data_IF_184616233656
#
_entry.id   IF_184616233656
#
_cell.length_a   1.000
_cell.length_b   1.000
_cell.length_c   1.000
_cell.angle_alpha   90.00
_cell.angle_beta   90.00
_cell.angle_gamma   90.00
#
_symmetry.space_group_name_H-M   'P 1'
#
loop_
_entity.id
_entity.type
_entity.pdbx_description
1 polymer ?
#
# COMPACT_ATOMS: atom_id res chain seq x y z
N UNK A 1 26.37 37.38 15.85
CA UNK A 1 25.89 37.10 14.28
C UNK A 1 24.97 36.65 14.10
N UNK A 2 24.66 35.55 15.16
CA UNK A 2 23.29 34.70 15.34
C UNK A 2 21.97 35.04 14.78
N UNK A 3 21.27 36.49 14.80
CA UNK A 3 20.58 37.10 14.96
C UNK A 3 20.23 37.14 12.59
N UNK A 4 21.20 37.45 12.70
CA UNK A 4 21.44 37.85 10.69
C UNK A 4 21.12 36.46 9.64
N UNK A 5 21.63 35.64 10.26
CA UNK A 5 21.89 33.80 10.15
C UNK A 5 20.61 33.04 9.81
N UNK A 6 19.50 33.08 11.28
CA UNK A 6 18.55 32.83 11.15
C UNK A 6 17.46 33.36 10.29
N UNK A 7 17.64 34.92 10.67
CA UNK A 7 17.07 35.49 9.10
C UNK A 7 16.84 35.21 7.77
N UNK A 8 17.66 34.61 7.71
CA UNK A 8 18.57 34.42 6.08
C UNK A 8 17.18 33.17 5.77
N UNK A 9 17.88 32.39 6.75
CA UNK A 9 17.16 30.93 6.78
C UNK A 9 15.92 30.70 6.91
N UNK A 10 14.91 31.44 7.47
CA UNK A 10 13.69 31.70 7.57
C UNK A 10 12.72 32.28 6.07
N UNK A 11 13.46 33.31 5.58
CA UNK A 11 13.41 33.77 4.17
C UNK A 11 13.54 32.31 3.19
N UNK A 12 14.68 31.78 2.82
CA UNK A 12 14.89 31.00 2.16
C UNK A 12 13.82 29.54 2.03
N UNK A 13 13.34 29.05 3.81
CA UNK A 13 12.37 28.36 3.76
C UNK A 13 10.93 28.90 3.70
N UNK A 14 10.31 30.52 3.40
CA UNK A 14 9.24 30.56 3.32
C UNK A 14 8.93 31.17 1.96
N UNK A 15 9.84 31.28 1.26
CA UNK A 15 9.87 30.37 -0.29
C UNK A 15 9.21 29.11 -1.16
N UNK A 16 10.08 28.10 -0.10
CA UNK A 16 9.42 26.86 -0.13
C UNK A 16 8.47 26.35 -0.26
N UNK A 17 7.58 27.07 0.92
CA UNK A 17 6.25 26.83 0.96
C UNK A 17 5.14 26.84 -0.02
N UNK A 18 4.91 25.33 -0.16
CA UNK A 18 3.65 24.55 -1.29
C UNK A 18 2.58 25.56 -1.37
N UNK A 19 2.24 25.86 -2.90
CA UNK A 19 0.93 26.73 -2.91
C UNK A 19 -0.26 25.75 -2.59
N UNK A 20 -1.22 26.40 -1.56
CA UNK A 20 -2.30 25.32 -2.02
C UNK A 20 -3.52 24.87 -3.08
N UNK A 21 -3.07 25.97 -3.98
CA UNK A 21 -3.52 25.62 -5.11
C UNK A 21 -3.03 23.96 -5.62
N UNK A 22 -1.79 23.64 -5.35
CA UNK A 22 -1.55 22.05 -5.89
C UNK A 22 -2.52 20.76 -5.15
N UNK A 23 -3.44 21.64 -3.82
CA UNK A 23 -4.22 20.67 -3.48
C UNK A 23 -5.58 20.30 -4.56
N UNK A 24 -6.08 20.77 -5.37
CA UNK A 24 -6.62 21.21 -6.21
C UNK A 24 -5.81 20.99 -8.13
N UNK A 25 -5.12 20.24 -8.20
CA UNK A 25 -3.94 20.32 -9.30
C UNK A 25 -4.72 19.40 -10.41
N UNK A 26 -5.44 18.62 -9.94
CA UNK A 26 -6.08 17.20 -11.22
C UNK A 26 -7.17 18.29 -11.79
N UNK A 27 -7.69 18.99 -10.91
CA UNK A 27 -9.26 20.15 -11.34
C UNK A 27 -8.81 20.80 -12.01
N UNK A 28 -7.36 21.71 -11.92
CA UNK A 28 -7.18 22.87 -11.96
C UNK A 28 -6.56 23.40 -13.78
N UNK A 29 -5.86 21.76 -13.66
CA UNK A 29 -5.15 21.52 -14.99
C UNK A 29 -5.71 21.48 -15.92
N UNK A 30 -7.00 21.61 -16.57
CA UNK A 30 -7.61 21.79 -17.48
C UNK A 30 -8.21 22.70 -17.49
N UNK A 31 -8.81 23.47 -16.89
CA UNK A 31 -9.57 24.57 -16.18
C UNK A 31 -8.76 25.91 -16.31
N UNK A 32 -7.61 25.84 -15.81
CA UNK A 32 -7.06 27.39 -15.16
C UNK A 32 -5.48 27.27 -16.19
N UNK A 33 -5.12 27.44 -17.36
CA UNK A 33 -3.84 27.48 -17.81
C UNK A 33 -2.61 28.39 -16.93
N UNK A 34 -3.24 29.83 -16.80
CA UNK A 34 -2.34 30.48 -16.17
C UNK A 34 -2.12 30.64 -14.17
N UNK A 35 -2.89 29.47 -13.82
CA UNK A 35 -2.07 29.51 -12.50
C UNK A 35 -1.40 27.81 -12.51
N UNK A 36 -1.77 27.19 -13.93
CA UNK A 36 -0.67 25.92 -13.79
C UNK A 36 0.53 26.42 -14.47
N UNK A 37 0.68 27.80 -15.50
CA UNK A 37 1.64 27.99 -15.99
C UNK A 37 2.62 28.95 -14.52
N UNK A 38 1.81 29.40 -13.32
CA UNK A 38 2.43 29.98 -12.48
C UNK A 38 3.24 28.89 -11.32
N UNK A 39 2.61 27.90 -10.92
CA UNK A 39 2.77 26.87 -10.08
C UNK A 39 4.06 26.40 -11.04
N UNK A 40 4.10 25.59 -12.40
CA UNK A 40 5.34 25.09 -12.99
C UNK A 40 6.33 26.62 -13.14
N UNK A 41 6.41 27.58 -13.17
CA UNK A 41 7.82 28.36 -12.69
C UNK A 41 7.83 28.13 -11.42
N UNK A 42 7.36 28.57 -10.56
CA UNK A 42 7.26 27.93 -8.90
C UNK A 42 8.02 26.89 -8.64
N UNK A 43 7.89 25.66 -9.30
CA UNK A 43 8.25 24.33 -9.81
C UNK A 43 9.98 24.68 -9.65
N UNK A 44 10.31 25.39 -10.83
CA UNK A 44 11.01 25.26 -11.32
C UNK A 44 12.33 26.20 -10.97
N UNK A 45 12.13 27.25 -9.72
CA UNK A 45 12.50 28.57 -9.16
C UNK A 45 12.64 27.86 -7.64
N UNK A 46 11.87 26.57 -7.62
CA UNK A 46 12.37 25.84 -6.24
C UNK A 46 13.82 25.12 -6.40
N UNK A 47 14.19 24.72 -7.54
CA UNK A 47 15.62 24.06 -7.15
C UNK A 47 16.51 25.11 -6.56
N UNK A 48 16.25 25.88 -7.02
CA UNK A 48 17.88 27.01 -7.13
C UNK A 48 17.60 27.59 -5.29
N UNK A 49 16.21 27.54 -4.70
CA UNK A 49 16.06 27.88 -3.30
C UNK A 49 16.47 26.71 -2.64
N UNK A 50 15.90 25.20 -3.29
CA UNK A 50 16.92 24.25 -2.25
C UNK A 50 18.14 24.02 -2.19
N UNK A 51 18.78 24.22 -3.63
CA UNK A 51 20.22 24.17 -3.48
C UNK A 51 20.84 25.20 -2.66
N UNK A 52 20.23 26.22 -2.69
CA UNK A 52 21.01 27.71 -1.73
C UNK A 52 20.40 27.41 -0.46
N UNK A 53 19.48 26.62 -0.02
CA UNK A 53 19.15 26.32 1.53
C UNK A 53 20.11 24.98 1.93
N UNK A 54 20.74 23.85 0.96
CA UNK A 54 21.51 23.10 1.21
C UNK A 54 22.94 23.47 1.55
N UNK A 55 22.92 24.66 0.60
CA UNK A 55 24.69 25.30 0.90
C UNK A 55 24.48 26.36 2.60
N UNK A 56 23.28 26.73 2.81
CA UNK A 56 23.16 27.65 4.41
C UNK A 56 23.80 26.38 5.26
N UNK A 57 22.82 25.35 5.02
CA UNK A 57 23.17 24.51 6.09
C UNK A 57 24.43 23.54 6.17
N UNK A 58 24.92 23.84 4.82
CA UNK A 58 26.16 23.14 5.40
C UNK A 58 27.51 24.45 6.16
N UNK A 59 26.85 25.41 6.05
CA UNK A 59 27.93 26.52 6.95
C UNK A 59 27.53 26.89 7.93
N UNK A 60 26.14 26.08 8.76
CA UNK A 60 25.71 26.75 9.83
C UNK A 60 26.37 25.37 10.58
N UNK A 61 27.04 25.61 12.17
CA UNK A 61 26.98 24.87 12.31
C UNK A 61 26.75 23.85 14.26
N UNK A 62 25.09 24.71 14.34
CA UNK A 62 24.31 24.28 15.20
C UNK A 62 23.12 25.02 15.18
N UNK A 63 21.96 24.23 14.48
CA UNK A 63 20.17 24.70 14.45
C UNK A 63 19.58 24.58 15.86
N UNK A 64 18.94 25.65 16.37
CA UNK A 64 17.90 24.80 17.59
C UNK A 64 17.16 23.69 16.70
N UNK A 65 16.19 23.79 18.32
CA UNK A 65 15.52 22.75 18.06
C UNK A 65 14.09 23.49 16.89
N UNK A 66 14.10 24.21 17.26
CA UNK A 66 12.94 24.94 16.58
C UNK A 66 13.15 25.00 15.11
N UNK A 67 14.09 25.32 14.86
CA UNK A 67 14.80 25.67 13.59
C UNK A 67 14.82 24.10 12.36
N UNK A 68 15.45 23.17 12.99
CA UNK A 68 15.68 22.31 12.89
C UNK A 68 13.68 21.02 12.31
N UNK A 69 13.37 21.91 13.15
CA UNK A 69 11.58 21.18 12.61
C UNK A 69 11.37 22.36 11.90
N UNK A 70 11.52 22.95 11.32
CA UNK A 70 11.15 24.02 10.37
C UNK A 70 11.72 23.47 9.28
N UNK A 71 13.23 23.17 8.88
CA UNK A 71 13.02 22.75 8.09
C UNK A 71 13.30 21.61 7.84
N UNK A 72 12.72 20.49 8.92
CA UNK A 72 11.85 19.06 8.42
C UNK A 72 10.72 19.15 7.56
N UNK A 73 9.95 20.24 8.42
CA UNK A 73 8.64 20.47 8.07
C UNK A 73 8.42 20.99 6.81
N UNK A 74 9.34 22.04 6.15
CA UNK A 74 9.40 22.18 4.91
C UNK A 74 10.04 21.62 3.80
N UNK A 75 10.80 20.70 4.35
CA UNK A 75 11.82 19.69 3.28
C UNK A 75 10.64 18.57 2.72
N UNK A 76 10.43 17.58 4.05
CA UNK A 76 9.91 16.44 3.56
C UNK A 76 8.36 15.79 2.75
N UNK A 77 8.29 17.38 2.22
CA UNK A 77 7.05 17.05 1.19
C UNK A 77 7.72 16.60 -0.02
N UNK A 78 9.15 17.15 -0.31
CA UNK A 78 9.98 16.84 -1.08
C UNK A 78 10.20 15.25 -1.36
N UNK A 79 10.54 14.59 -0.60
CA UNK A 79 10.82 13.35 -0.48
C UNK A 79 9.77 12.34 -1.24
N UNK A 80 8.71 12.62 -1.02
CA UNK A 80 7.71 12.23 -1.70
C UNK A 80 7.35 12.60 -3.54
N UNK A 81 6.20 11.53 -3.87
CA UNK A 81 5.68 11.59 -5.48
C UNK A 81 5.43 12.84 -5.14
N UNK A 82 4.65 13.82 -5.66
CA UNK A 82 3.94 14.65 -5.48
C UNK A 82 3.71 15.82 -6.82
N UNK A 83 2.86 16.55 -7.58
CA UNK A 83 2.90 17.08 -8.90
C UNK A 83 3.84 18.24 -7.99
N UNK A 84 4.30 18.86 -7.46
CA UNK A 84 5.02 19.67 -7.06
C UNK A 84 6.62 19.38 -6.95
N UNK A 85 6.83 17.64 -6.90
CA UNK A 85 7.91 17.03 -6.96
C UNK A 85 8.75 17.25 -8.02
N UNK A 86 10.19 17.43 -8.19
CA UNK A 86 11.01 16.84 -9.83
C UNK A 86 12.10 15.75 -8.86
N UNK A 87 12.47 15.15 -9.80
CA UNK A 87 13.76 14.23 -9.47
C UNK A 87 14.81 14.91 -8.84
N UNK A 88 15.33 15.92 -9.51
CA UNK A 88 16.36 17.02 -9.16
C UNK A 88 16.07 17.70 -7.60
N UNK A 89 14.99 17.90 -7.46
CA UNK A 89 13.84 18.73 -6.27
C UNK A 89 14.31 17.70 -5.02
N UNK A 90 13.81 16.75 -5.44
CA UNK A 90 13.83 15.21 -4.54
C UNK A 90 14.98 14.61 -4.13
N UNK A 91 16.25 14.66 -4.85
CA UNK A 91 17.72 14.24 -4.46
C UNK A 91 17.95 15.53 -3.92
N UNK A 92 18.25 16.44 -3.89
CA UNK A 92 18.42 17.76 -2.70
C UNK A 92 17.55 17.23 -2.26
N UNK A 93 16.75 17.61 -1.85
CA UNK A 93 15.57 16.86 -0.14
C UNK A 93 16.19 15.63 0.58
N UNK A 94 16.57 14.62 0.12
CA UNK A 94 16.78 13.40 0.44
C UNK A 94 18.22 14.15 1.12
N UNK A 95 19.16 14.48 0.58
CA UNK A 95 19.87 14.74 0.95
C UNK A 95 20.61 15.60 2.23
N UNK A 96 19.55 17.01 2.21
CA UNK A 96 18.97 17.60 3.61
C UNK A 96 18.43 16.77 4.21
N UNK A 97 17.68 15.57 4.06
CA UNK A 97 16.55 15.02 5.22
C UNK A 97 17.66 14.20 5.52
N UNK A 98 18.75 13.48 5.06
CA UNK A 98 19.55 12.09 5.66
C UNK A 98 20.38 13.08 6.72
N UNK A 99 20.62 14.43 6.91
CA UNK A 99 21.17 15.13 8.28
C UNK A 99 20.55 14.84 9.27
N UNK A 100 19.36 14.33 8.98
CA UNK A 100 18.34 13.98 10.59
C UNK A 100 17.56 12.41 10.31
N UNK A 101 18.28 11.87 9.72
CA UNK A 101 17.92 9.97 9.74
C UNK A 101 17.47 9.14 11.46
N UNK A 102 18.69 10.08 12.22
CA UNK A 102 17.79 9.57 13.34
C UNK A 102 17.45 10.49 14.43
N UNK A 103 16.11 11.27 13.86
CA UNK A 103 15.74 12.21 14.97
C UNK A 103 15.69 12.04 16.86
N UNK A 104 15.80 12.93 17.46
CA UNK A 104 15.38 12.80 19.02
C UNK A 104 14.03 12.57 18.72
N UNK A 105 12.87 12.09 19.68
CA UNK A 105 11.84 12.29 20.21
C UNK A 105 11.34 13.78 20.28
N UNK A 106 12.29 14.66 21.11
CA UNK A 106 11.93 16.12 21.57
C UNK A 106 11.54 16.68 20.42
N UNK A 107 12.73 16.56 18.92
CA UNK A 107 12.10 17.21 17.76
C UNK A 107 10.69 16.35 16.63
N UNK A 108 10.72 15.36 16.89
CA UNK A 108 9.25 14.43 16.18
C UNK A 108 8.47 15.26 17.06
N UNK A 109 8.12 15.66 18.65
CA UNK A 109 7.06 15.70 19.46
C UNK A 109 7.00 17.70 18.92
N UNK A 110 7.89 18.21 18.54
CA UNK A 110 8.37 19.67 18.17
C UNK A 110 7.26 19.85 16.93
N UNK A 111 7.75 19.07 15.55
CA UNK A 111 7.29 19.24 14.52
C UNK A 111 5.65 19.01 14.75
N UNK A 112 5.49 17.59 15.35
CA UNK A 112 4.02 17.35 15.38
C UNK A 112 3.22 17.99 16.00
N UNK A 113 3.76 18.78 17.38
CA UNK A 113 3.10 19.37 18.04
C UNK A 113 2.99 20.78 17.10
N UNK A 114 3.75 21.58 16.65
CA UNK A 114 3.64 23.25 16.03
C UNK A 114 3.52 23.16 15.02
N UNK A 115 3.56 22.25 13.83
CA UNK A 115 3.72 21.84 12.40
C UNK A 115 3.03 21.15 11.84
N UNK A 116 1.78 19.71 12.75
CA UNK A 116 1.01 19.24 12.23
C UNK A 116 -0.29 19.18 12.95
N UNK A 117 0.24 19.55 14.34
CA UNK A 117 -1.49 19.37 15.23
C UNK A 117 -2.38 20.77 14.76
N UNK A 118 -1.49 22.02 14.65
CA UNK A 118 -2.44 22.79 13.92
C UNK A 118 -3.40 22.92 13.13
N UNK A 119 -2.58 21.91 12.15
CA UNK A 119 -3.32 22.24 10.87
C UNK A 119 -4.80 20.80 10.89
N UNK A 120 -4.41 19.54 11.59
CA UNK A 120 -5.57 19.16 11.88
C UNK A 120 -7.08 19.20 12.87
N UNK A 121 -6.11 20.33 13.69
CA UNK A 121 -7.36 20.03 15.11
C UNK A 121 -8.75 20.74 14.96
N UNK A 122 -8.99 21.49 13.68
CA UNK A 122 -10.04 22.34 13.36
C UNK A 122 -11.09 21.19 12.78
N UNK A 123 -10.72 19.90 12.64
CA UNK A 123 -11.25 18.98 11.78
C UNK A 123 -10.76 17.45 12.97
N UNK A 124 -11.09 18.01 14.52
CA UNK A 124 -10.78 16.36 15.11
C UNK A 124 -11.88 15.29 14.60
N UNK A 125 -10.65 14.06 14.85
CA UNK A 125 -11.29 13.22 14.20
C UNK A 125 -12.42 12.69 15.24
N UNK A 126 -13.59 12.14 14.64
CA UNK A 126 -15.11 11.62 15.42
C UNK A 126 -14.93 10.38 16.77
N UNK A 127 -14.03 9.34 16.13
CA UNK A 127 -13.58 8.03 16.75
C UNK A 127 -12.54 7.98 18.09
N UNK A 128 -11.79 9.45 17.85
CA UNK A 128 -11.02 9.30 18.54
C UNK A 128 -10.81 9.94 20.02
N UNK A 129 -9.73 10.24 20.87
CA UNK A 129 -9.79 11.25 22.05
C UNK A 129 -8.55 11.92 21.31
N UNK A 130 -8.47 13.33 21.30
CA UNK A 130 -7.71 14.33 21.27
C UNK A 130 -6.67 14.65 22.21
N UNK A 131 -6.79 14.01 23.19
CA UNK A 131 -5.09 13.76 24.04
C UNK A 131 -4.81 13.03 24.44
N UNK A 132 -5.55 11.99 24.48
CA UNK A 132 -5.00 10.22 24.74
C UNK A 132 -4.35 9.73 23.11
N UNK A 133 -5.55 9.73 21.93
CA UNK A 133 -5.59 9.02 20.70
C UNK A 133 -5.81 7.74 20.65
N UNK A 134 -6.76 7.64 22.15
CA UNK A 134 -7.63 6.60 22.36
C UNK A 134 -8.48 6.75 21.16
N UNK A 135 -9.35 5.36 20.88
CA UNK A 135 -10.33 5.27 20.33
C UNK A 135 -11.66 5.89 21.57
N UNK A 136 -12.93 6.34 20.65
CA UNK A 136 -13.55 6.58 21.52
C UNK A 136 -14.92 5.51 22.06
N UNK A 137 -15.72 5.35 23.19
CA UNK A 137 -16.44 4.70 23.07
C UNK A 137 -17.70 5.04 22.40
N UNK A 138 -18.39 6.22 21.86
CA UNK A 138 -18.93 6.45 21.14
C UNK A 138 -18.25 7.92 20.30
N UNK A 139 -18.90 7.95 18.65
CA UNK A 139 -18.82 9.67 18.21
C UNK A 139 -18.62 10.31 18.96
N UNK A 140 -17.35 11.45 18.90
CA UNK A 140 -18.03 13.04 19.42
C UNK A 140 -18.46 13.36 18.67
N UNK A 141 -19.66 14.00 18.43
CA UNK A 141 -20.27 14.73 17.59
C UNK A 141 -21.75 14.07 17.41
N UNK A 142 -22.14 12.68 17.61
CA UNK A 142 -23.10 12.03 17.82
C UNK A 142 -23.33 11.21 16.41
N UNK A 143 -24.73 11.28 16.18
CA UNK A 143 -24.73 10.27 14.85
C UNK A 143 -24.30 10.54 13.43
N UNK A 144 -24.42 11.95 13.69
CA UNK A 144 -23.99 12.84 11.71
C UNK A 144 -22.45 12.83 12.42
N UNK A 145 -21.75 12.79 13.06
CA UNK A 145 -20.60 13.24 13.38
C UNK A 145 -19.59 12.55 12.40
N UNK A 146 -19.70 11.60 11.62
CA UNK A 146 -18.96 10.96 10.23
C UNK A 146 -18.96 12.07 9.17
N UNK A 147 -20.47 12.45 8.90
CA UNK A 147 -20.66 13.24 7.53
C UNK A 147 -19.69 14.83 8.25
N UNK A 148 -20.58 15.17 9.24
CA UNK A 148 -19.83 16.98 9.85
C UNK A 148 -18.56 16.87 9.84
N UNK A 149 -17.29 15.57 9.94
CA UNK A 149 -15.91 15.81 9.79
C UNK A 149 -15.49 15.52 8.74
N UNK A 150 -16.25 15.27 7.35
CA UNK A 150 -15.93 15.34 6.69
C UNK A 150 -16.33 16.60 5.52
N UNK A 151 -16.81 17.55 6.30
CA UNK A 151 -16.89 18.70 5.83
C UNK A 151 -16.00 19.69 6.07
N UNK A 152 -15.73 20.41 5.16
CA UNK A 152 -14.67 22.21 5.83
C UNK A 152 -13.50 21.26 6.37
N UNK A 153 -12.55 20.33 5.59
CA UNK A 153 -11.45 19.60 6.18
C UNK A 153 -10.48 20.85 5.15
N UNK A 154 -10.13 21.72 6.22
CA UNK A 154 -9.03 22.63 6.25
C UNK A 154 -7.20 22.29 5.95
N UNK A 155 -7.24 21.07 6.34
CA UNK A 155 -6.19 20.81 6.37
C UNK A 155 -5.57 20.08 4.71
N UNK A 156 -6.40 19.92 4.31
CA UNK A 156 -6.45 20.06 2.64
C UNK A 156 -5.66 21.34 1.61
N UNK A 157 -5.90 22.08 2.88
CA UNK A 157 -5.19 23.37 1.53
C UNK A 157 -3.54 23.08 2.00
N UNK A 158 -3.27 22.21 3.12
CA UNK A 158 -1.83 21.83 3.31
C UNK A 158 -1.51 20.90 2.80
N UNK A 159 -1.17 21.48 1.04
CA UNK A 159 -1.22 19.65 0.23
C UNK A 159 0.12 18.86 1.24
N UNK A 160 1.56 19.48 1.70
CA UNK A 160 2.47 19.03 2.26
C UNK A 160 2.48 18.32 3.38
N UNK A 161 1.06 18.58 4.14
CA UNK A 161 1.80 18.25 5.57
C UNK A 161 1.62 16.76 5.73
N UNK A 162 0.81 15.96 4.68
CA UNK A 162 0.96 14.35 4.83
C UNK A 162 2.19 13.88 4.68
N UNK A 163 3.23 14.88 3.84
CA UNK A 163 4.39 13.91 3.28
C UNK A 163 5.19 14.04 5.13
N UNK A 164 4.84 15.36 5.87
CA UNK A 164 5.89 15.75 7.02
C UNK A 164 5.16 14.93 8.15
N UNK A 165 3.77 14.03 8.29
CA UNK A 165 2.80 13.13 8.78
C UNK A 165 3.92 11.75 8.69
N UNK A 166 3.79 11.42 7.04
CA UNK A 166 5.25 10.01 6.34
C UNK A 166 6.41 10.15 7.52
N UNK A 167 6.69 11.42 6.94
CA UNK A 167 8.50 11.22 7.53
C UNK A 167 8.48 11.15 9.00
N UNK A 168 7.19 11.95 9.73
CA UNK A 168 7.42 11.76 11.32
C UNK A 168 7.72 9.74 11.64
N UNK A 169 6.32 9.51 11.29
CA UNK A 169 6.16 8.04 11.46
C UNK A 169 7.00 7.12 10.86
N UNK A 170 7.76 7.12 10.07
CA UNK A 170 8.73 6.55 9.52
C UNK A 170 10.60 6.36 10.49
N UNK A 171 10.31 7.98 11.09
CA UNK A 171 11.59 8.32 12.01
C UNK A 171 10.88 7.57 13.13
N UNK A 172 10.23 7.51 13.51
CA UNK A 172 9.09 6.97 14.99
C UNK A 172 9.97 5.77 15.48
N UNK A 173 10.60 5.53 16.60
CA UNK A 173 10.91 4.57 17.33
C UNK A 173 9.78 3.84 18.13
N UNK A 174 10.30 2.28 18.62
CA UNK A 174 8.96 2.18 19.05
C UNK A 174 8.67 2.69 20.97
N UNK A 175 9.90 3.08 21.01
CA UNK A 175 9.91 3.80 22.78
C UNK A 175 9.04 5.39 22.53
N UNK A 176 9.54 6.14 21.22
CA UNK A 176 8.99 7.14 20.84
C UNK A 176 7.29 7.22 20.96
N UNK A 177 6.95 6.13 20.44
CA UNK A 177 5.09 6.16 20.43
C UNK A 177 4.49 6.49 21.46
N UNK A 178 4.87 6.03 22.80
CA UNK A 178 3.99 6.15 24.14
C UNK A 178 3.74 7.59 24.56
N UNK A 179 4.79 8.66 23.76
CA UNK A 179 4.93 10.03 24.03
C UNK A 179 3.82 10.70 23.28
N UNK A 180 4.48 10.16 21.92
CA UNK A 180 4.01 10.98 20.52
C UNK A 180 2.12 10.30 20.02
N UNK A 181 2.16 9.54 20.47
CA UNK A 181 0.32 8.64 20.29
C UNK A 181 -0.62 9.62 19.51
N UNK A 182 -0.43 10.59 20.57
CA UNK A 182 -1.59 11.34 20.77
C UNK A 182 -1.70 12.50 19.50
N UNK A 183 -0.17 12.55 19.04
CA UNK A 183 -0.46 13.24 18.08
C UNK A 183 0.13 13.16 16.31
N UNK A 184 0.31 11.54 16.61
CA UNK A 184 0.82 10.62 15.44
C UNK A 184 -1.03 10.22 14.78
N UNK A 185 -1.86 9.68 15.70
CA UNK A 185 -2.74 8.93 15.51
C UNK A 185 -3.87 9.45 14.86
N UNK A 186 -4.35 10.86 15.29
CA UNK A 186 -5.51 11.68 14.54
C UNK A 186 -5.01 11.67 13.52
N UNK A 187 -3.57 12.14 13.19
CA UNK A 187 -3.53 12.53 11.43
C UNK A 187 -3.76 11.38 10.49
N UNK A 188 -3.57 10.29 10.83
CA UNK A 188 -3.18 8.89 10.28
C UNK A 188 -4.24 8.61 10.09
N UNK A 189 -5.27 8.61 10.80
CA UNK A 189 -6.66 8.25 10.86
C UNK A 189 -7.52 8.96 9.92
N UNK A 190 -7.14 10.66 9.96
CA UNK A 190 -7.74 11.55 9.30
C UNK A 190 -7.43 11.05 7.52
N UNK A 191 -6.69 10.51 7.88
CA UNK A 191 -5.58 10.81 6.01
C UNK A 191 -6.58 9.07 5.49
N UNK A 192 -6.88 8.36 6.65
CA UNK A 192 -7.12 7.09 6.44
C UNK A 192 -8.83 6.64 6.21
N UNK A 193 -9.66 7.40 6.86
CA UNK A 193 -10.96 7.76 6.93
C UNK A 193 -10.89 8.46 5.77
N UNK A 194 -10.52 9.48 5.09
CA UNK A 194 -10.92 10.47 4.22
C UNK A 194 -11.60 10.03 2.98
N UNK A 195 -13.17 10.65 2.31
CA UNK A 195 -13.42 9.78 1.25
C UNK A 195 -12.71 9.70 0.04
N UNK A 196 -11.90 10.85 -0.39
CA UNK A 196 -11.04 10.73 -1.12
C UNK A 196 -9.95 9.62 -1.17
N UNK A 197 -9.97 9.20 -2.33
CA UNK A 197 -8.73 7.77 -2.59
C UNK A 197 -7.67 8.21 -1.99
N UNK A 198 -7.04 8.93 -3.08
CA UNK A 198 -5.84 9.80 -2.69
C UNK A 198 -5.19 9.78 -1.30
N UNK A 199 -5.67 10.56 -0.91
CA UNK A 199 -5.43 10.60 0.89
C UNK A 199 -5.70 9.52 1.38
N UNK A 200 -6.73 8.10 1.55
CA UNK A 200 -6.86 7.09 1.95
C UNK A 200 -5.30 6.33 1.48
N UNK A 201 -5.22 6.58 0.67
CA UNK A 201 -3.94 5.34 -0.19
C UNK A 201 -2.63 6.40 0.75
N UNK A 202 -2.75 7.36 1.24
CA UNK A 202 -1.75 7.98 1.54
C UNK A 202 -1.85 7.24 3.00
N UNK A 203 -3.25 7.67 3.56
CA UNK A 203 -3.15 6.76 4.69
C UNK A 203 -2.44 5.25 5.24
N UNK A 204 -2.74 4.49 4.45
CA UNK A 204 -2.71 3.28 4.11
C UNK A 204 -1.16 3.33 4.08
N UNK A 205 -0.45 3.69 3.06
CA UNK A 205 0.90 3.89 2.85
C UNK A 205 1.80 4.42 4.97
N UNK A 206 1.50 5.48 5.18
CA UNK A 206 2.09 5.60 6.27
C UNK A 206 1.49 4.91 7.63
N UNK A 207 0.33 3.93 7.91
CA UNK A 207 0.17 2.89 8.69
C UNK A 207 1.09 1.49 8.36
N UNK A 208 1.19 1.09 7.03
CA UNK A 208 2.11 0.05 6.42
C UNK A 208 3.62 0.40 7.23
N UNK A 209 4.16 2.33 7.09
CA UNK A 209 5.35 2.21 7.60
C UNK A 209 4.90 2.32 9.27
N UNK A 210 4.32 3.08 9.98
CA UNK A 210 3.71 2.80 11.68
C UNK A 210 3.63 1.50 11.68
N UNK A 211 3.03 0.10 10.95
CA UNK A 211 3.42 -1.32 11.55
C UNK A 211 4.62 -1.62 11.91
N UNK A 212 5.32 -1.22 11.54
CA UNK A 212 7.14 -1.84 11.36
C UNK A 212 7.28 -1.43 13.07
N UNK A 213 7.36 -0.55 13.25
CA UNK A 213 8.18 -0.14 14.78
C UNK A 213 7.08 -0.02 15.94
N UNK A 214 5.45 0.21 15.44
CA UNK A 214 4.26 0.64 16.29
C UNK A 214 4.77 -0.61 17.80
N UNK A 215 4.58 -0.42 19.08
CA UNK A 215 4.65 -1.38 19.74
C UNK A 215 2.77 -1.99 19.89
N UNK A 216 3.28 -3.54 19.77
CA UNK A 216 1.64 -4.60 19.32
C UNK A 216 0.90 -3.71 20.62
N UNK A 217 1.09 -3.77 22.05
CA UNK A 217 0.54 -3.57 22.91
C UNK A 217 0.08 -1.81 23.06
N UNK A 218 0.50 -0.84 22.70
CA UNK A 218 0.00 0.44 22.21
C UNK A 218 -1.54 0.34 21.71
N UNK A 219 -1.20 -0.39 20.60
CA UNK A 219 -2.04 -0.66 19.52
C UNK A 219 -3.76 -1.47 20.07
N UNK A 220 -3.55 -2.16 20.86
CA UNK A 220 -4.48 -3.06 21.40
C UNK A 220 -5.22 -1.90 22.88
N UNK A 221 -3.97 -1.79 23.56
CA UNK A 221 -4.62 -0.99 25.16
C UNK A 221 -5.33 0.41 24.32
N UNK A 222 -5.06 0.80 23.24
CA UNK A 222 -5.80 2.16 22.64
C UNK A 222 -6.95 1.84 22.09
N UNK A 223 -7.26 0.34 21.51
CA UNK A 223 -8.17 0.29 21.09
C UNK A 223 -7.93 0.68 19.09
N UNK A 224 -7.38 0.77 19.20
CA UNK A 224 -6.61 1.72 17.77
C UNK A 224 -6.67 0.28 16.75
N UNK A 225 -6.63 -0.81 17.05
CA UNK A 225 -6.41 -1.82 16.44
C UNK A 225 -7.21 -2.09 15.67
N UNK A 226 -8.36 -2.13 16.50
CA UNK A 226 -9.64 -2.42 15.22
C UNK A 226 -10.12 -1.14 14.60
N UNK A 227 -9.65 -0.03 14.96
CA UNK A 227 -9.89 1.35 13.85
C UNK A 227 -9.89 0.91 13.02
N UNK A 228 -8.21 0.59 12.62
CA UNK A 228 -7.38 0.74 12.04
C UNK A 228 -7.41 -0.53 10.89
N UNK A 229 -7.86 -1.30 11.23
CA UNK A 229 -8.75 -2.89 10.96
C UNK A 229 -10.07 -2.57 9.91
N UNK A 230 -11.19 -1.64 10.55
CA UNK A 230 -12.09 -1.30 9.87
C UNK A 230 -11.84 -0.39 8.86
N UNK A 231 -11.00 0.63 9.12
CA UNK A 231 -10.90 1.08 7.83
C UNK A 231 -9.98 1.02 6.83
N UNK A 232 -8.86 -0.13 7.15
CA UNK A 232 -8.01 -0.38 6.28
C UNK A 232 -9.15 -1.70 5.21
N UNK A 233 -10.03 -1.93 5.69
CA UNK A 233 -11.06 -3.28 5.64
C UNK A 233 -11.80 -2.49 4.71
N UNK A 234 -12.65 -1.40 4.90
CA UNK A 234 -13.76 -0.41 3.99
C UNK A 234 -12.68 0.35 2.75
N UNK A 235 -11.16 0.61 2.92
CA UNK A 235 -10.33 0.85 1.41
C UNK A 235 -11.19 -0.41 0.79
N UNK A 236 -11.12 -1.55 0.80
CA UNK A 236 -11.33 -2.79 0.08
C UNK A 236 -13.06 -2.24 -0.96
N UNK A 237 -13.75 -1.46 -0.48
CA UNK A 237 -15.22 -1.29 -0.71
C UNK A 237 -15.39 -0.35 -1.81
N UNK A 238 -13.45 0.49 -2.17
CA UNK A 238 -13.87 1.72 -3.16
C UNK A 238 -13.51 0.88 -4.15
N UNK A 239 -14.60 0.68 -5.04
CA UNK A 239 -14.09 -0.13 -6.17
C UNK A 239 -14.24 0.65 -7.85
N UNK A 240 -14.67 1.48 -7.21
CA UNK A 240 -14.93 2.68 -8.84
C UNK A 240 -14.22 4.01 -8.72
N UNK A 241 -12.70 3.42 -8.79
CA UNK A 241 -12.02 4.77 -8.38
C UNK A 241 -10.66 4.39 -8.99
N UNK A 242 -9.76 5.37 -10.11
CA UNK A 242 -8.54 5.17 -10.18
C UNK A 242 -7.52 4.39 -9.49
N UNK A 243 -7.71 5.26 -8.14
CA UNK A 243 -6.56 4.60 -7.25
C UNK A 243 -6.92 3.02 -6.63
N UNK A 244 -8.27 2.28 -6.96
CA UNK A 244 -8.57 1.17 -5.79
C UNK A 244 -7.48 -0.11 -6.30
N UNK A 245 -6.71 0.28 -7.76
CA UNK A 245 -5.72 -1.32 -7.74
C UNK A 245 -4.16 -0.86 -6.83
N UNK A 246 -3.76 0.35 -6.71
CA UNK A 246 -3.06 0.58 -5.79
C UNK A 246 -4.19 0.57 -4.48
N UNK A 247 -4.70 1.07 -3.87
CA UNK A 247 -4.94 1.29 -2.65
C UNK A 247 -5.40 -0.68 -2.20
N UNK A 248 -6.10 -1.26 -2.79
CA UNK A 248 -6.18 -3.05 -2.59
C UNK A 248 -4.58 -3.15 -2.45
N UNK A 249 -3.50 -2.88 -3.06
CA UNK A 249 -2.62 -3.65 -3.28
C UNK A 249 -1.52 -2.89 -2.05
N UNK A 250 -1.85 -1.55 -1.14
CA UNK A 250 -1.53 -1.19 0.19
C UNK A 250 -2.34 -1.49 1.25
N UNK A 251 -3.60 -1.79 1.12
CA UNK A 251 -4.45 -2.17 2.00
C UNK A 251 -4.33 -3.71 2.84
N UNK A 252 -4.58 -4.32 1.94
CA UNK A 252 -4.74 -5.70 2.15
C UNK A 252 -3.11 -5.87 2.77
N UNK A 253 -2.14 -6.14 2.55
CA UNK A 253 -0.87 -6.69 3.25
C UNK A 253 -0.66 -5.86 4.72
N UNK A 254 -1.20 -4.10 4.50
CA UNK A 254 -1.31 -3.42 5.82
C UNK A 254 -2.23 -4.15 6.79
N UNK A 255 -3.56 -4.65 6.27
CA UNK A 255 -4.45 -5.01 7.13
C UNK A 255 -3.82 -6.99 7.76
N UNK A 256 -3.14 -7.35 7.05
CA UNK A 256 -2.65 -9.01 7.13
C UNK A 256 -1.78 -8.67 8.65
N UNK A 257 -0.92 -7.74 7.65
CA UNK A 257 0.38 -7.30 8.83
C UNK A 257 -0.50 -6.82 10.40
N UNK A 258 -1.21 -6.14 10.41
CA UNK A 258 -1.87 -5.15 11.23
C UNK A 258 -2.40 -6.45 12.20
N UNK A 259 -2.74 -7.65 12.04
CA UNK A 259 -3.82 -8.80 12.38
C UNK A 259 -2.95 -9.60 13.01
N UNK A 260 -1.38 -9.83 12.08
CA UNK A 260 -0.34 -10.95 12.53
C UNK A 260 0.18 -10.18 14.22
N UNK A 261 0.12 -8.64 13.76
CA UNK A 261 1.35 -7.92 14.70
C UNK A 261 0.40 -7.88 16.15
N UNK A 262 -0.73 -7.82 15.84
CA UNK A 262 -2.33 -7.78 17.38
C UNK A 262 -2.20 -9.01 17.46
N UNK A 263 -3.06 -9.56 17.13
CA UNK A 263 -3.35 -10.78 17.44
C UNK A 263 -2.75 -12.11 17.62
N UNK A 264 -2.89 -12.52 18.79
CA UNK A 264 -2.11 -14.00 18.87
C UNK A 264 -2.20 -14.92 17.93
N UNK A 265 -1.21 -15.81 17.60
CA UNK A 265 -0.97 -16.78 16.85
C UNK A 265 -2.35 -17.77 16.82
N UNK A 266 -2.70 -18.56 16.37
CA UNK A 266 -4.03 -19.98 15.77
C UNK A 266 -4.89 -18.95 17.35
N UNK A 267 -5.48 -17.81 17.30
CA UNK A 267 -6.27 -17.14 17.94
C UNK A 267 -7.72 -16.90 17.09
N UNK A 268 -8.59 -17.27 17.58
CA UNK A 268 -10.07 -17.24 17.36
C UNK A 268 -10.28 -15.51 16.26
N UNK A 269 -9.63 -14.67 17.06
CA UNK A 269 -9.66 -13.22 16.30
C UNK A 269 -8.74 -13.33 15.54
N UNK A 270 -7.48 -14.12 15.70
CA UNK A 270 -6.81 -13.68 14.29
C UNK A 270 -7.50 -14.42 13.00
N UNK A 271 -8.06 -15.58 13.36
CA UNK A 271 -8.96 -16.21 12.11
C UNK A 271 -9.61 -15.46 11.64
N UNK A 272 -11.19 -14.78 12.58
CA UNK A 272 -11.99 -14.53 11.92
C UNK A 272 -11.33 -13.37 10.90
N UNK A 273 -10.64 -12.02 11.76
CA UNK A 273 -9.85 -11.08 11.16
C UNK A 273 -9.31 -11.78 9.56
N UNK A 274 -8.59 -12.60 9.60
CA UNK A 274 -8.31 -13.39 8.29
C UNK A 274 -9.30 -13.08 7.40
N UNK A 275 -10.12 -13.96 7.52
CA UNK A 275 -11.24 -14.29 6.87
C UNK A 275 -12.35 -13.46 6.40
N UNK A 276 -12.13 -12.19 7.58
CA UNK A 276 -12.91 -11.10 6.54
C UNK A 276 -12.31 -10.59 5.72
N UNK A 277 -10.86 -10.32 6.00
CA UNK A 277 -9.93 -9.76 4.71
C UNK A 277 -10.27 -10.72 3.51
N UNK A 278 -10.06 -12.14 3.31
CA UNK A 278 -10.26 -12.82 2.43
C UNK A 278 -11.74 -12.90 2.15
N UNK A 279 -12.83 -13.47 3.09
CA UNK A 279 -14.00 -13.67 2.36
C UNK A 279 -14.53 -12.61 2.17
N UNK A 280 -14.98 -11.82 3.14
CA UNK A 280 -15.67 -10.54 2.98
C UNK A 280 -15.03 -9.54 1.92
N UNK A 281 -13.68 -9.48 2.16
CA UNK A 281 -13.04 -8.23 1.78
C UNK A 281 -12.82 -8.56 0.72
N UNK A 282 -11.88 -9.51 0.06
CA UNK A 282 -11.79 -9.68 -1.45
C UNK A 282 -12.60 -10.42 -2.44
N UNK A 283 -13.35 -11.78 -1.69
CA UNK A 283 -14.42 -12.55 -2.50
C UNK A 283 -15.63 -11.91 -2.04
N UNK A 284 -16.42 -11.24 -1.35
CA UNK A 284 -17.65 -11.02 -1.06
C UNK A 284 -17.41 -9.46 -1.45
N UNK A 285 -16.57 -8.52 -1.36
CA UNK A 285 -16.62 -7.25 -2.35
C UNK A 285 -15.99 -7.35 -3.46
N UNK A 286 -14.45 -7.23 -3.86
CA UNK A 286 -14.26 -7.06 -5.06
C UNK A 286 -14.46 -8.07 -6.43
N UNK A 287 -14.75 -9.20 -5.54
CA UNK A 287 -14.71 -10.15 -6.88
C UNK A 287 -16.56 -10.28 -6.98
N UNK A 288 -17.29 -9.76 -6.73
CA UNK A 288 -18.92 -9.78 -6.42
C UNK A 288 -19.57 -8.24 -7.33
N UNK A 289 -18.37 -7.45 -6.61
CA UNK A 289 -19.24 -5.96 -7.51
C UNK A 289 -18.13 -4.75 -7.94
N UNK A 290 -17.12 -5.58 -8.48
CA UNK A 290 -15.75 -5.04 -9.39
C UNK A 290 -15.61 -5.63 -10.67
N UNK A 291 -16.94 -6.36 -11.10
CA UNK A 291 -16.49 -7.68 -11.94
C UNK A 291 -16.22 -6.86 -13.87
N UNK A 292 -16.14 -5.44 -13.73
CA UNK A 292 -16.22 -4.68 -14.95
C UNK A 292 -14.74 -4.43 -14.70
N UNK A 293 -14.12 -3.95 -14.03
CA UNK A 293 -12.70 -3.11 -13.21
C UNK A 293 -11.64 -4.56 -13.05
N UNK A 294 -11.13 -4.94 -14.75
CA UNK A 294 -10.58 -5.61 -14.50
C UNK A 294 -8.73 -5.56 -13.62
N UNK A 295 -8.43 -4.21 -13.75
CA UNK A 295 -7.19 -3.75 -12.45
C UNK A 295 -7.53 -4.20 -11.29
N UNK A 296 -8.90 -3.78 -10.45
CA UNK A 296 -9.18 -4.05 -9.12
C UNK A 296 -9.04 -5.41 -8.75
N UNK A 297 -9.95 -6.47 -10.09
CA UNK A 297 -9.31 -7.99 -9.68
C UNK A 297 -7.63 -8.30 -9.72
N UNK A 298 -7.43 -7.90 -10.87
CA UNK A 298 -6.08 -8.20 -11.06
C UNK A 298 -5.06 -7.22 -9.39
N UNK A 299 -5.75 -6.29 -9.08
CA UNK A 299 -5.26 -6.06 -7.44
C UNK A 299 -5.38 -6.73 -6.20
N UNK A 300 -6.24 -7.42 -6.10
CA UNK A 300 -6.77 -8.45 -5.31
C UNK A 300 -6.15 -9.73 -5.43
N UNK A 301 -6.07 -9.98 -6.47
CA UNK A 301 -4.90 -11.30 -6.54
C UNK A 301 -3.82 -11.33 -6.71
N UNK A 302 -3.00 -10.00 -6.91
CA UNK A 302 -1.75 -10.00 -6.38
C UNK A 302 -1.25 -9.49 -4.74
N UNK A 303 -2.16 -9.45 -4.27
CA UNK A 303 -2.19 -9.81 -2.69
C UNK A 303 -2.80 -11.19 -2.15
N UNK A 304 -3.17 -11.88 -3.05
CA UNK A 304 -3.80 -13.39 -2.25
C UNK A 304 -2.68 -14.19 -1.88
N UNK A 305 -1.37 -14.13 -1.97
CA UNK A 305 -0.80 -14.62 -1.52
C UNK A 305 0.15 -14.37 -0.42
N UNK A 306 -0.30 -13.26 0.31
CA UNK A 306 -0.06 -12.45 1.75
C UNK A 306 -0.93 -13.44 2.48
N UNK A 307 -2.32 -13.16 1.99
CA UNK A 307 -3.71 -13.07 3.00
C UNK A 307 -3.81 -14.68 3.12
N UNK A 308 -3.72 -15.40 1.97
CA UNK A 308 -3.71 -17.16 1.92
C UNK A 308 -2.61 -17.72 3.06
N UNK A 309 -1.63 -17.51 2.49
CA UNK A 309 -0.31 -17.84 3.24
C UNK A 309 -0.54 -17.39 4.81
N UNK A 310 -0.83 -15.91 5.52
CA UNK A 310 -1.51 -15.49 6.52
C UNK A 310 -2.42 -16.61 7.27
N UNK A 311 -3.87 -17.05 6.45
CA UNK A 311 -4.75 -17.89 6.79
C UNK A 311 -4.27 -19.48 7.08
N UNK A 312 -3.30 -19.87 6.54
CA UNK A 312 -2.52 -21.14 6.27
C UNK A 312 -3.87 -22.22 5.97
N UNK A 313 -3.79 -23.51 6.44
CA UNK A 313 -5.05 -24.03 6.13
C UNK A 313 -6.10 -23.96 6.10
N UNK A 314 -6.69 -22.47 6.90
CA UNK A 314 -7.90 -21.86 6.46
C UNK A 314 -8.50 -21.66 5.22
N UNK A 315 -7.45 -21.26 4.79
CA UNK A 315 -7.79 -20.92 3.50
C UNK A 315 -8.45 -22.17 2.62
N UNK A 316 -8.41 -23.36 2.85
CA UNK A 316 -9.08 -24.35 2.09
C UNK A 316 -10.42 -24.14 1.78
N UNK A 317 -11.26 -23.51 2.52
CA UNK A 317 -12.72 -23.74 2.83
C UNK A 317 -13.26 -22.25 1.89
N UNK A 318 -12.11 -21.73 1.14
CA UNK A 318 -12.24 -20.81 0.15
C UNK A 318 -11.73 -21.23 -1.73
N UNK A 319 -11.15 -22.62 -1.64
CA UNK A 319 -11.09 -23.01 -2.64
C UNK A 319 -11.74 -22.97 -4.40
N UNK A 320 -13.32 -23.26 -3.56
CA UNK A 320 -14.25 -23.23 -4.48
C UNK A 320 -14.40 -21.66 -5.16
N UNK A 321 -13.90 -20.62 -4.34
CA UNK A 321 -13.88 -19.27 -5.06
C UNK A 321 -12.67 -19.07 -5.51
N UNK A 322 -11.69 -19.42 -5.05
CA UNK A 322 -10.17 -19.27 -5.48
C UNK A 322 -9.85 -19.87 -6.75
N UNK A 323 -10.14 -21.07 -6.57
CA UNK A 323 -9.34 -21.67 -8.31
C UNK A 323 -10.06 -20.95 -8.90
N UNK A 324 -11.58 -21.25 -9.33
CA UNK A 324 -12.22 -20.81 -10.58
C UNK A 324 -11.62 -19.27 -10.89
N UNK A 325 -11.71 -18.05 -10.12
CA UNK A 325 -11.40 -17.30 -10.13
C UNK A 325 -9.92 -16.67 -10.53
N UNK A 326 -8.30 -17.52 -10.18
CA UNK A 326 -7.60 -17.48 -10.93
C UNK A 326 -6.71 -18.36 -11.99
N UNK A 327 -7.78 -19.16 -12.36
CA UNK A 327 -8.02 -20.13 -13.82
C UNK A 327 -8.50 -19.68 -14.68
N UNK A 328 -9.61 -18.39 -14.78
CA UNK A 328 -10.12 -17.96 -15.34
C UNK A 328 -9.47 -16.83 -16.03
N UNK A 329 -8.63 -16.11 -15.80
CA UNK A 329 -7.44 -15.51 -16.62
C UNK A 329 -6.60 -16.13 -17.59
N UNK A 330 -6.28 -17.46 -17.47
CA UNK A 330 -5.30 -18.36 -18.19
C UNK A 330 -5.87 -19.11 -19.60
N UNK A 331 -7.67 -18.87 -19.41
CA UNK A 331 -7.92 -19.54 -20.46
C UNK A 331 -8.73 -18.82 -21.76
N UNK A 332 -8.20 -18.97 -23.09
CA UNK A 332 -8.62 -17.97 -24.24
C UNK A 332 -10.45 -18.06 -24.05
N UNK A 333 -10.83 -17.52 -23.42
CA UNK A 333 -12.01 -17.25 -23.78
C UNK A 333 -12.78 -15.63 -24.38
N UNK A 334 -13.70 -15.97 -25.16
CA UNK A 334 -14.58 -14.50 -25.39
C UNK A 334 -15.04 -13.61 -24.51
N UNK A 335 -14.12 -12.75 -24.28
CA UNK A 335 -14.50 -11.87 -22.61
C UNK A 335 -13.50 -11.97 -21.79
N UNK A 336 -12.61 -13.14 -21.50
CA UNK A 336 -11.24 -12.83 -21.57
C UNK A 336 -10.37 -11.44 -22.02
N UNK A 337 -10.08 -11.19 -21.46
CA UNK A 337 -9.30 -9.34 -21.62
C UNK A 337 -8.30 -9.20 -20.56
N UNK A 338 -7.86 -10.94 -20.46
CA UNK A 338 -6.40 -10.78 -19.17
C UNK A 338 -5.43 -10.68 -19.88
N UNK A 339 -4.27 -9.18 -18.89
CA UNK A 339 -3.28 -9.22 -19.44
C UNK A 339 -2.09 -9.78 -19.15
N UNK A 340 -0.99 -9.97 -19.76
CA UNK A 340 0.32 -11.20 -19.54
C UNK A 340 0.59 -10.79 -17.71
N UNK A 341 0.30 -9.48 -17.35
CA UNK A 341 0.45 -9.38 -15.88
C UNK A 341 -0.58 -10.07 -14.72
N UNK A 342 -2.13 -10.12 -15.57
CA UNK A 342 -2.93 -10.68 -14.57
C UNK A 342 -2.73 -11.90 -15.00
N UNK A 343 -2.11 -13.04 -15.66
CA UNK A 343 -2.04 -14.19 -15.88
C UNK A 343 -1.14 -14.70 -15.25
N UNK A 344 -0.25 -13.77 -14.94
CA UNK A 344 1.60 -13.84 -14.07
C UNK A 344 1.25 -13.64 -12.74
N UNK A 345 0.02 -12.76 -12.06
CA UNK A 345 -0.59 -12.63 -10.78
C UNK A 345 -0.89 -13.90 -10.60
N UNK A 346 -2.19 -14.62 -11.52
CA UNK A 346 -3.12 -15.33 -11.14
C UNK A 346 -2.41 -16.76 -11.03
N UNK A 347 -0.94 -16.96 -11.74
CA UNK A 347 -0.51 -18.26 -11.50
C UNK A 347 0.59 -18.32 -10.50
N UNK A 348 1.14 -17.05 -9.88
CA UNK A 348 1.74 -16.82 -8.67
C UNK A 348 1.06 -16.93 -7.45
N UNK A 349 -0.22 -16.70 -7.63
CA UNK A 349 -1.62 -17.16 -6.32
C UNK A 349 -1.99 -18.39 -6.52
N UNK A 350 -1.85 -18.71 -8.04
CA UNK A 350 -1.77 -20.18 -7.75
C UNK A 350 -1.23 -21.29 -7.28
N UNK A 351 0.21 -21.01 -7.04
CA UNK A 351 1.51 -21.26 -6.56
C UNK A 351 1.15 -21.40 -5.04
N UNK A 352 0.72 -20.11 -4.50
CA UNK A 352 0.94 -19.74 -3.19
C UNK A 352 -0.74 -21.01 -2.25
N UNK A 353 -1.82 -20.57 -3.60
CA UNK A 353 -3.10 -21.42 -2.93
C UNK A 353 -2.40 -23.07 -3.08
N UNK A 354 -1.49 -23.48 -3.98
CA UNK A 354 -1.55 -25.11 -4.34
C UNK A 354 -0.70 -25.42 -2.90
N UNK A 355 0.65 -24.64 -2.38
CA UNK A 355 1.14 -24.69 -1.54
C UNK A 355 0.36 -25.22 0.00
N UNK A 356 -0.20 -23.67 0.32
CA UNK A 356 -1.33 -24.09 1.52
C UNK A 356 -1.67 -24.86 1.74
N UNK A 357 -2.88 -25.18 0.79
CA UNK A 357 -3.84 -26.03 0.62
C UNK A 357 -3.90 -27.11 0.18
N UNK A 358 -2.29 -27.44 -0.09
CA UNK A 358 -2.14 -28.96 -0.35
C UNK A 358 -2.75 -30.16 0.27
N UNK A 359 -3.44 -30.31 1.12
CA UNK A 359 -4.25 -31.38 1.90
C UNK A 359 -5.68 -31.51 1.50
N UNK A 360 -6.16 -30.69 0.64
CA UNK A 360 -7.16 -30.59 -0.27
C UNK A 360 -7.08 -30.20 -1.38
N UNK A 361 -6.22 -30.02 -2.45
CA UNK A 361 -5.93 -29.71 -3.84
C UNK A 361 -6.04 -31.15 -4.80
N UNK A 362 -6.20 -31.91 -4.04
CA UNK A 362 -6.32 -33.21 -5.17
C UNK A 362 -7.64 -33.40 -6.08
N UNK A 363 -8.71 -32.27 -5.32
CA UNK A 363 -10.04 -32.61 -5.89
C UNK A 363 -9.70 -31.32 -7.40
N UNK A 364 -9.41 -30.04 -7.01
CA UNK A 364 -8.97 -28.93 -7.55
C UNK A 364 -7.84 -29.40 -9.19
N UNK A 365 -7.14 -30.37 -9.10
CA UNK A 365 -5.90 -30.50 -10.12
C UNK A 365 -6.05 -30.44 -11.48
N UNK A 366 -7.39 -31.06 -11.70
CA UNK A 366 -8.09 -31.20 -13.07
C UNK A 366 -8.42 -30.09 -13.45
N UNK A 367 -8.84 -28.67 -12.92
CA UNK A 367 -8.86 -27.61 -12.77
C UNK A 367 -8.30 -26.93 -13.45
N UNK A 368 -7.12 -26.70 -12.76
CA UNK A 368 -5.98 -26.06 -12.03
C UNK A 368 -5.25 -26.31 -13.44
N UNK A 369 -4.66 -27.59 -13.90
CA UNK A 369 -3.90 -28.38 -14.45
C UNK A 369 -4.83 -27.94 -16.20
N UNK A 370 -5.75 -27.99 -16.25
CA UNK A 370 -7.12 -27.54 -17.39
C UNK A 370 -6.01 -25.76 -18.18
N UNK A 371 -6.53 -25.02 -16.62
CA UNK A 371 -6.25 -23.42 -16.96
C UNK A 371 -4.37 -23.25 -17.66
N UNK A 372 -3.77 -24.06 -16.92
CA UNK A 372 -2.25 -23.97 -17.12
C UNK A 372 -2.08 -24.72 -18.17
N UNK A 373 -2.41 -25.35 -18.68
CA UNK A 373 -2.26 -26.26 -20.09
C UNK A 373 -3.02 -25.21 -20.93
N UNK A 374 -3.68 -24.72 -21.26
CA UNK A 374 -4.69 -23.61 -22.41
C UNK A 374 -3.61 -22.48 -22.63
N UNK A 375 -3.30 -21.94 -21.02
CA UNK A 375 -2.46 -20.68 -21.32
C UNK A 375 -0.52 -21.04 -22.28
N UNK A 376 -0.68 -22.24 -21.90
CA UNK A 376 0.65 -22.70 -21.67
C UNK A 376 1.18 -23.22 -23.82
N UNK A 377 -0.34 -23.69 -24.57
CA UNK A 377 -0.63 -23.63 -25.40
C UNK A 377 -0.79 -22.46 -26.13
N UNK A 378 -1.51 -22.05 -26.08
CA UNK A 378 -1.91 -20.48 -26.14
C UNK A 378 -0.43 -19.77 -26.46
N UNK A 379 0.57 -19.68 -25.86
CA UNK A 379 1.73 -19.10 -25.59
C UNK A 379 2.67 -20.02 -26.64
N UNK A 380 2.69 -21.11 -27.04
CA UNK A 380 3.90 -21.91 -27.73
C UNK A 380 3.11 -21.65 -28.96
N UNK A 381 1.61 -21.47 -29.16
CA UNK A 381 0.73 -21.09 -30.73
C UNK A 381 1.73 -19.85 -30.79
N UNK A 382 1.56 -18.92 -30.41
CA UNK A 382 1.91 -17.19 -30.65
C UNK A 382 3.24 -17.42 -31.21
N UNK A 383 4.38 -18.25 -30.79
CA UNK A 383 5.79 -18.05 -31.38
C UNK A 383 6.21 -16.71 -30.60
N UNK A 384 5.75 -15.83 -29.91
CA UNK A 384 6.31 -14.62 -29.53
C UNK A 384 7.47 -15.22 -28.07
N UNK A 385 8.51 -14.96 -28.93
CA UNK A 385 9.38 -15.18 -27.25
C UNK A 385 10.03 -13.82 -26.78
N UNK A 386 9.27 -13.19 -25.91
CA UNK A 386 9.37 -11.64 -25.50
C UNK A 386 9.86 -12.27 -23.66
N UNK A 387 10.02 -11.24 -22.99
CA UNK A 387 10.29 -11.67 -21.60
C UNK A 387 9.06 -12.13 -20.36
N UNK A 388 8.17 -11.17 -20.66
CA UNK A 388 6.87 -11.66 -20.05
C UNK A 388 6.33 -13.02 -20.43
N UNK A 389 6.61 -13.42 -21.97
CA UNK A 389 6.20 -14.91 -22.67
C UNK A 389 7.10 -15.91 -21.79
N UNK A 390 8.48 -15.73 -21.44
CA UNK A 390 9.05 -16.58 -20.93
C UNK A 390 8.78 -16.57 -19.45
N UNK A 391 8.58 -15.33 -18.46
CA UNK A 391 8.18 -14.97 -17.07
C UNK A 391 6.83 -16.21 -17.02
N UNK A 392 5.92 -15.95 -18.10
CA UNK A 392 4.75 -16.73 -17.79
C UNK A 392 5.06 -18.29 -18.25
N UNK A 393 5.49 -18.58 -19.30
CA UNK A 393 5.89 -20.37 -19.06
C UNK A 393 6.85 -20.88 -17.91
N UNK A 394 7.77 -19.85 -17.20
CA UNK A 394 8.38 -20.14 -15.59
C UNK A 394 7.13 -20.32 -15.38
N UNK A 395 6.18 -19.27 -14.84
CA UNK A 395 5.53 -19.28 -13.94
C UNK A 395 4.48 -20.16 -14.16
N UNK A 396 3.98 -21.15 -15.56
CA UNK A 396 3.26 -22.44 -15.90
C UNK A 396 4.12 -23.65 -15.06
N UNK A 397 5.54 -23.69 -15.24
CA UNK A 397 6.10 -24.80 -14.96
C UNK A 397 6.43 -24.37 -13.06
N UNK A 398 6.40 -23.50 -12.53
CA UNK A 398 6.14 -23.72 -11.38
C UNK A 398 4.99 -24.29 -10.57
N UNK A 399 3.70 -23.26 -11.06
CA UNK A 399 2.29 -24.29 -10.61
C UNK A 399 2.20 -25.80 -11.09
N UNK A 400 2.78 -26.29 -12.11
CA UNK A 400 2.84 -27.66 -12.36
C UNK A 400 4.09 -28.49 -11.11
N UNK A 401 4.97 -27.83 -10.99
CA UNK A 401 5.72 -28.15 -9.87
C UNK A 401 5.23 -28.52 -8.79
N UNK A 402 4.11 -27.16 -8.16
CA UNK A 402 3.67 -26.94 -6.74
C UNK A 402 2.06 -27.99 -6.48
N UNK A 403 1.98 -28.42 -7.95
CA UNK A 403 0.91 -29.41 -8.03
C UNK A 403 1.65 -31.07 -7.69
N UNK A 404 2.27 -31.26 -8.19
CA UNK A 404 3.78 -32.75 -8.53
C UNK A 404 3.95 -32.44 -6.66
N UNK A 405 3.97 -31.52 -5.97
CA UNK A 405 4.55 -31.66 -4.55
C UNK A 405 3.53 -31.99 -3.73
N UNK A 406 2.61 -31.73 -4.20
CA UNK A 406 1.32 -31.13 -3.24
C UNK A 406 -0.29 -32.33 -3.58
N UNK A 407 0.37 -33.21 -5.04
CA UNK A 407 -0.16 -34.25 -5.23
C UNK A 407 0.22 -35.11 -5.91
N UNK A 408 0.98 -35.99 -5.40
CA UNK A 408 2.30 -36.93 -6.40
C UNK A 408 1.98 -37.47 -7.28
N UNK A 409 0.44 -38.39 -7.04
CA UNK A 409 -0.60 -38.92 -8.21
C UNK A 409 -0.12 -38.34 -9.44
N UNK A 410 0.06 -37.07 -9.99
CA UNK A 410 -0.32 -36.20 -11.39
C UNK A 410 0.43 -37.06 -12.24
N UNK A 411 2.46 -37.11 -11.55
CA UNK A 411 2.79 -37.49 -12.30
C UNK A 411 3.08 -39.06 -12.90
N UNK A 412 2.39 -39.70 -12.26
CA UNK A 412 1.54 -41.25 -13.09
C UNK A 412 0.54 -41.11 -13.64
N UNK A 413 -0.21 -39.82 -13.51
CA UNK A 413 -1.65 -40.26 -14.23
C UNK A 413 -1.72 -38.99 -15.21
N UNK A 414 -1.76 -37.70 -14.76
CA UNK A 414 -1.92 -36.83 -15.70
C UNK A 414 -0.93 -35.77 -16.24
N UNK A 415 0.20 -35.94 -15.86
CA UNK A 415 1.52 -35.89 -16.68
C UNK A 415 1.92 -36.98 -17.65
N UNK A 416 2.06 -38.28 -17.37
CA UNK A 416 2.38 -39.35 -17.99
C UNK A 416 1.59 -38.88 -19.25
N UNK A 417 0.32 -38.90 -19.04
CA UNK A 417 -0.88 -38.32 -20.58
C UNK A 417 -1.10 -37.75 -20.97
N UNK A 418 -0.29 -36.29 -20.21
CA UNK A 418 0.06 -35.01 -21.67
C UNK A 418 1.52 -35.27 -22.43
N UNK A 419 2.61 -36.27 -21.80
CA UNK A 419 3.15 -36.84 -22.59
C UNK A 419 3.34 -37.71 -24.05
N UNK A 420 2.57 -38.33 -23.38
CA UNK A 420 2.22 -39.66 -24.39
C UNK A 420 1.32 -38.99 -25.74
N UNK A 421 0.61 -37.74 -25.41
CA UNK A 421 -0.03 -37.26 -26.61
C UNK A 421 0.76 -35.79 -27.37
N UNK A 422 2.14 -35.36 -26.19
CA UNK A 422 2.88 -35.04 -27.25
C UNK A 422 3.99 -34.62 -26.38
N UNK A 423 5.01 -35.21 -26.52
CA UNK A 423 6.30 -35.31 -25.71
C UNK A 423 7.44 -33.68 -25.77
N UNK A 424 7.30 -33.26 -27.23
CA UNK A 424 7.68 -32.23 -27.58
C UNK A 424 7.12 -30.96 -26.89
N UNK A 425 5.80 -30.64 -26.90
CA UNK A 425 4.82 -30.02 -26.36
C UNK A 425 4.86 -29.75 -25.03
N UNK A 426 4.80 -30.69 -24.37
CA UNK A 426 4.13 -30.52 -23.05
C UNK A 426 5.48 -31.29 -22.28
N UNK A 427 6.47 -31.75 -22.41
CA UNK A 427 7.78 -31.95 -21.90
C UNK A 427 8.19 -31.03 -21.11
N UNK A 428 8.90 -29.84 -21.95
CA UNK A 428 9.54 -28.56 -20.93
C UNK A 428 8.19 -27.66 -20.19
N UNK A 429 7.30 -28.32 -20.03
CA UNK A 429 6.37 -28.04 -19.00
C UNK A 429 6.40 -29.01 -17.54
N UNK A 430 6.29 -29.90 -17.54
CA UNK A 430 6.28 -31.17 -16.60
C UNK A 430 7.63 -31.78 -16.52
N UNK A 431 8.71 -31.37 -17.23
CA UNK A 431 9.75 -32.13 -16.71
C UNK A 431 10.40 -31.46 -15.16
N UNK A 432 10.82 -32.65 -14.53
CA UNK A 432 11.17 -32.21 -12.83
C UNK A 432 12.48 -31.56 -13.47
N UNK A 433 12.39 -30.22 -12.54
CA UNK A 433 14.01 -29.85 -12.38
C UNK A 433 14.37 -30.49 -11.40
N UNK A 434 15.45 -31.17 -10.94
CA UNK A 434 15.98 -32.29 -9.89
C UNK A 434 16.31 -34.02 -10.34
N UNK A 435 16.36 -34.11 -11.43
CA UNK A 435 16.58 -35.77 -11.66
C UNK A 435 17.54 -34.99 -13.23
N UNK A 436 18.61 -34.93 -13.03
CA UNK A 436 19.97 -35.10 -14.00
C UNK A 436 20.50 -36.37 -13.59
N UNK A 437 20.82 -37.45 -14.73
CA UNK A 437 21.54 -38.53 -14.47
C UNK A 437 23.15 -38.27 -14.39
#
# INVERSE_FOLDING_TARGET
MDNRDSSILQTTLAKLHIPADFARYPAIAETEPETILRLERWKIQVLDVLSDLRAQLAQEQLLSLSEKAEVISTIAPWDGVAPWTLDSTREIAQNVLHLYEDPDPSLLEHILSTHVKPIFQANAHPSLNPSTGRILPRSAGGPSARLDYMEGQTWKSHPGTVYVVSWCVRHCTSAAYEKLWHLIIPPVMTLLDDYEAAYKLHGVQIVSDMLRTVPADLLRRTGVDGLLFTSLTTCLTYLHNPETPSLIRAAVPAAVSLVLLTAPAGSEKRFNQLCEILGEGIIGSIWVHATRESEAIEASVDTLPTVVRALDVGAVRYLKALVPQLVFPLQPASGNVATKRFQLSSLHALAAVIEVCAPRIHRWKGAILDGVLRLWVTLADTGVDDDDTRELKHACMGVCDCLLKACPAVANLEYARLLDVDKMMFGPLVRQSGKGD
#
